data_IF_909291308283
#
_entry.id   IF_909291308283
#
_cell.length_a   1.000
_cell.length_b   1.000
_cell.length_c   1.000
_cell.angle_alpha   90.00
_cell.angle_beta   90.00
_cell.angle_gamma   90.00
#
_symmetry.space_group_name_H-M   'P 1'
#
loop_
_entity.id
_entity.type
_entity.pdbx_description
1 polymer ?
#
# COMPACT_ATOMS: atom_id res chain seq x y z
N UNK A 1 -18.54 18.76 -19.82
CA UNK A 1 -18.28 19.82 -18.79
C UNK A 1 -18.38 18.71 -17.47
N UNK A 2 -19.15 18.20 -17.39
CA UNK A 2 -19.76 17.23 -16.01
C UNK A 2 -19.39 16.01 -16.53
N UNK A 3 -18.77 15.33 -17.45
CA UNK A 3 -17.85 13.98 -17.68
C UNK A 3 -16.70 14.52 -17.05
N UNK A 4 -15.95 15.26 -17.73
CA UNK A 4 -14.29 15.70 -17.54
C UNK A 4 -14.23 15.73 -15.76
N UNK A 5 -15.26 16.63 -15.08
CA UNK A 5 -15.13 17.02 -13.30
C UNK A 5 -15.16 15.12 -12.85
N UNK A 6 -15.99 14.42 -13.55
CA UNK A 6 -16.10 13.33 -12.64
C UNK A 6 -14.55 12.48 -12.66
N UNK A 7 -14.60 12.72 -14.28
CA UNK A 7 -13.25 11.57 -14.69
C UNK A 7 -12.05 12.26 -13.61
N UNK A 8 -12.00 13.65 -13.33
CA UNK A 8 -10.69 13.73 -12.42
C UNK A 8 -10.85 13.82 -11.38
N UNK A 9 -12.24 13.85 -10.61
CA UNK A 9 -12.86 13.29 -9.10
C UNK A 9 -12.05 11.53 -8.59
N UNK A 10 -12.79 10.83 -10.14
CA UNK A 10 -12.20 9.24 -9.84
C UNK A 10 -10.96 9.28 -10.51
N UNK A 11 -9.99 9.71 -10.90
CA UNK A 11 -8.20 9.74 -11.32
C UNK A 11 -7.72 10.35 -9.58
N UNK A 12 -8.19 11.46 -8.81
CA UNK A 12 -8.08 11.66 -7.80
C UNK A 12 -8.23 10.85 -7.00
N UNK A 13 -8.84 10.53 -6.89
CA UNK A 13 -9.84 8.92 -5.77
C UNK A 13 -9.03 8.09 -5.98
N UNK A 14 -8.28 6.98 -7.15
CA UNK A 14 -7.85 6.66 -7.48
C UNK A 14 -5.95 6.71 -6.82
N UNK A 15 -5.84 7.92 -7.59
CA UNK A 15 -4.23 8.24 -6.53
C UNK A 15 -4.26 8.65 -5.36
N UNK A 16 -5.00 8.73 -4.68
CA UNK A 16 -5.06 8.68 -2.97
C UNK A 16 -5.95 7.63 -2.79
N UNK A 17 -6.31 6.30 -3.00
CA UNK A 17 -6.04 4.88 -2.50
C UNK A 17 -4.92 4.62 -3.19
N UNK A 18 -4.51 4.96 -3.99
CA UNK A 18 -2.66 4.54 -4.62
C UNK A 18 -1.89 4.51 -3.23
N UNK A 19 -1.59 5.97 -2.69
CA UNK A 19 -0.70 6.49 -2.06
C UNK A 19 -1.53 6.12 -0.46
N UNK A 20 -2.39 5.69 -0.53
CA UNK A 20 -2.81 5.56 1.27
C UNK A 20 -2.65 3.92 0.97
N UNK A 21 -2.47 3.35 0.32
CA UNK A 21 -1.65 1.72 0.31
C UNK A 21 -0.67 1.49 0.65
N UNK A 22 0.19 2.73 0.03
CA UNK A 22 1.61 2.32 0.02
C UNK A 22 1.73 3.22 2.01
N UNK A 23 1.26 4.20 2.35
CA UNK A 23 1.26 4.48 3.34
C UNK A 23 1.12 3.28 4.74
N UNK A 24 -0.33 2.36 4.01
CA UNK A 24 -0.40 1.76 5.14
C UNK A 24 0.90 0.67 4.84
N UNK A 25 0.95 -0.27 3.93
CA UNK A 25 2.66 -0.52 3.94
C UNK A 25 3.79 -0.58 4.75
N UNK A 26 3.98 0.85 4.43
CA UNK A 26 5.47 1.61 5.01
C UNK A 26 4.65 1.71 6.85
N UNK A 27 3.47 1.94 7.02
CA UNK A 27 2.94 1.71 8.59
C UNK A 27 3.63 0.54 9.27
N UNK A 28 2.85 -0.61 8.72
CA UNK A 28 3.09 -2.18 8.83
C UNK A 28 4.75 -2.33 9.23
N UNK A 29 5.71 -1.92 8.17
CA UNK A 29 6.68 -2.13 8.71
C UNK A 29 7.29 -1.03 9.72
N UNK A 30 7.19 0.44 9.76
CA UNK A 30 7.30 0.22 11.03
C UNK A 30 7.06 0.58 12.04
N UNK A 31 5.66 -0.10 12.37
CA UNK A 31 5.11 -0.34 13.45
C UNK A 31 5.36 -1.52 13.98
N UNK A 32 4.96 -2.43 12.85
CA UNK A 32 4.74 -4.42 13.63
C UNK A 32 5.88 -4.94 13.31
N UNK A 33 6.74 -4.67 11.55
CA UNK A 33 8.11 -5.41 11.80
C UNK A 33 9.10 -4.65 13.13
N UNK A 34 8.87 -3.38 13.13
CA UNK A 34 9.88 -3.49 14.15
C UNK A 34 9.46 -3.71 15.96
N UNK A 35 8.47 -3.54 16.40
CA UNK A 35 7.90 -4.15 17.60
C UNK A 35 8.23 -5.82 17.38
N UNK A 36 8.06 -6.46 16.76
CA UNK A 36 8.20 -8.07 16.51
C UNK A 36 9.35 -8.72 16.51
N UNK A 37 10.62 -7.36 15.97
CA UNK A 37 11.91 -7.40 15.69
C UNK A 37 12.54 -7.17 16.72
N UNK A 38 11.93 -6.08 17.95
CA UNK A 38 12.31 -5.85 19.50
C UNK A 38 12.26 -6.73 20.06
N UNK A 39 11.01 -7.79 20.05
CA UNK A 39 10.62 -8.81 20.89
C UNK A 39 10.89 -10.35 20.37
N UNK A 40 12.16 -10.13 19.84
CA UNK A 40 12.73 -11.45 19.33
C UNK A 40 11.42 -12.31 18.68
N UNK A 41 10.47 -11.76 17.98
CA UNK A 41 9.58 -12.95 16.97
C UNK A 41 10.20 -13.10 15.69
N UNK A 42 11.16 -13.43 15.33
CA UNK A 42 11.76 -13.51 13.99
C UNK A 42 10.42 -13.90 13.24
N UNK A 43 9.57 -15.10 13.10
CA UNK A 43 8.97 -15.23 12.48
C UNK A 43 7.79 -14.62 12.16
N UNK A 44 7.45 -13.55 12.85
CA UNK A 44 6.46 -12.57 12.92
C UNK A 44 6.70 -11.11 12.56
N UNK A 45 8.10 -11.28 12.78
CA UNK A 45 8.53 -9.80 11.86
C UNK A 45 8.77 -10.26 10.85
N UNK A 46 9.62 -11.31 10.33
CA UNK A 46 9.27 -11.80 8.44
C UNK A 46 8.33 -12.03 8.21
N UNK A 47 6.94 -12.49 8.87
CA UNK A 47 5.92 -12.13 8.11
C UNK A 47 5.24 -10.41 7.83
N UNK A 48 5.18 -9.66 8.89
CA UNK A 48 5.24 -8.35 8.78
C UNK A 48 5.93 -7.40 7.86
N UNK A 49 6.93 -8.32 7.53
CA UNK A 49 7.82 -7.22 6.53
C UNK A 49 7.45 -7.48 5.54
N UNK A 50 7.07 -8.72 5.14
CA UNK A 50 6.56 -9.50 3.98
C UNK A 50 4.67 -9.20 3.57
N UNK A 51 4.09 -8.93 4.37
CA UNK A 51 2.99 -8.48 4.57
C UNK A 51 2.83 -6.64 3.79
N UNK A 52 3.43 -5.95 5.11
CA UNK A 52 3.78 -4.67 4.32
C UNK A 52 4.41 -4.46 3.26
N UNK A 53 5.52 -4.90 2.54
CA UNK A 53 6.04 -4.93 1.18
C UNK A 53 4.60 -5.24 0.02
N UNK A 54 4.51 -6.37 0.43
CA UNK A 54 3.11 -6.74 -0.76
C UNK A 54 1.97 -5.74 -0.48
N UNK A 55 1.83 -4.97 0.04
CA UNK A 55 1.04 -3.87 0.14
C UNK A 55 1.29 -3.04 -0.48
N UNK A 56 2.86 -2.46 0.01
CA UNK A 56 3.52 -1.46 -0.86
C UNK A 56 3.78 -1.80 -2.41
N UNK A 57 3.43 -3.15 -2.82
CA UNK A 57 3.93 -3.56 -4.19
C UNK A 57 2.16 -3.71 -4.93
N UNK A 58 1.51 -4.02 -4.24
CA UNK A 58 -0.02 -4.85 -4.61
C UNK A 58 -0.71 -3.31 -5.57
N UNK A 59 -0.47 -1.58 -5.58
CA UNK A 59 -0.90 -0.69 -6.30
C UNK A 59 -0.48 -1.08 -7.46
N UNK A 60 0.81 -1.25 -7.22
CA UNK A 60 1.85 -1.07 -8.00
C UNK A 60 1.42 -2.32 -9.61
N UNK A 61 1.17 -3.56 -9.28
CA UNK A 61 0.52 -4.15 -9.77
C UNK A 61 -0.40 -3.93 -10.19
N UNK A 62 -1.15 -3.61 -9.40
CA UNK A 62 -3.35 -3.23 -10.17
C UNK A 62 -2.75 -1.85 -11.27
N UNK A 63 -2.02 -0.87 -11.63
CA UNK A 63 -1.59 -0.35 -11.86
C UNK A 63 -0.92 -0.70 -13.34
N UNK A 64 -0.09 -2.03 -13.29
CA UNK A 64 0.12 -2.44 -14.11
C UNK A 64 -1.35 -3.07 -15.55
N UNK A 65 -1.74 -3.99 -14.13
CA UNK A 65 -2.81 -4.54 -15.12
C UNK A 65 -3.78 -3.68 -15.80
N UNK A 66 -4.39 -2.72 -14.99
CA UNK A 66 -5.22 -1.52 -14.93
C UNK A 66 -4.85 -0.79 -16.44
N UNK A 67 -3.54 -0.86 -16.95
CA UNK A 67 -2.72 -0.44 -18.46
C UNK A 67 -2.30 -1.20 -19.58
N UNK A 68 -2.42 -2.37 -19.26
CA UNK A 68 -2.57 -3.69 -20.10
C UNK A 68 -4.31 -3.57 -20.90
#
# INVERSE_FOLDING_TARGET
MFSIIRDNIRSFLDVTVFITMIAIGMFVILTDYRYFKKMKFKKDADVSFGVGLVCILLPFALLLVTRL
#
